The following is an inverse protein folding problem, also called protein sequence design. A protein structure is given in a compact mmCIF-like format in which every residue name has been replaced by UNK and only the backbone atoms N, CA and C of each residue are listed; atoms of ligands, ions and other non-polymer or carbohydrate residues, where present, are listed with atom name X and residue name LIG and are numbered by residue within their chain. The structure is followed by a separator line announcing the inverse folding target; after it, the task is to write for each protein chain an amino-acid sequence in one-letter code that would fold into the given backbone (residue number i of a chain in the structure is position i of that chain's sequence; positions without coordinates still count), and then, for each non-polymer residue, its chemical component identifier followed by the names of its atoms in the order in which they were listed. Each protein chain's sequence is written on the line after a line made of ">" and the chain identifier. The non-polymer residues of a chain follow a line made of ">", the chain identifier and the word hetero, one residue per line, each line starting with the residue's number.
data_IF_977514326706
#
_entry.id   IF_977514326706
#
_cell.length_a   1.000
_cell.length_b   1.000
_cell.length_c   1.000
_cell.angle_alpha   90.00
_cell.angle_beta   90.00
_cell.angle_gamma   90.00
#
_symmetry.space_group_name_H-M   'P 1'
#
loop_
_entity.id
_entity.type
_entity.pdbx_description
1 polymer ?
#
# COMPACT_ATOMS: atom_id res chain seq x y z
N UNK A 1 19.43 -1.53 -0.66
CA UNK A 1 19.80 -0.74 0.06
C UNK A 1 21.72 -1.58 -0.74
N UNK A 2 22.29 -0.18 -1.30
CA UNK A 2 23.43 -0.05 -2.44
C UNK A 2 24.35 0.65 -0.19
N UNK A 3 25.35 -0.46 -0.02
CA UNK A 3 26.72 0.44 0.19
C UNK A 3 27.39 -0.81 0.39
N UNK A 4 28.71 -1.04 -0.89
CA UNK A 4 30.35 -0.49 -0.81
C UNK A 4 30.63 -0.88 0.65
N UNK A 5 31.28 -2.35 -0.12
CA UNK A 5 32.33 -2.76 0.64
C UNK A 5 33.86 -2.28 0.39
N UNK A 6 34.26 -1.80 0.84
CA UNK A 6 35.39 -0.81 0.75
C UNK A 6 36.99 -1.45 0.64
N UNK A 7 37.78 -1.79 -0.16
CA UNK A 7 38.95 -2.29 -0.93
C UNK A 7 39.89 -1.11 -0.08
N UNK A 8 40.73 -1.95 0.99
CA UNK A 8 41.81 -1.40 1.62
C UNK A 8 43.01 -2.02 1.56
N UNK A 9 43.94 -1.26 0.63
CA UNK A 9 45.15 -1.16 0.56
C UNK A 9 46.02 -2.32 1.20
N UNK A 10 47.03 -2.86 0.55
CA UNK A 10 48.24 -3.07 1.18
C UNK A 10 49.41 -2.55 0.27
N UNK A 11 50.42 -1.36 -0.06
CA UNK A 11 51.54 -0.93 -0.58
C UNK A 11 52.36 -2.03 -0.03
N UNK A 12 52.98 -2.71 -0.79
CA UNK A 12 54.56 -3.49 -0.90
C UNK A 12 55.26 -3.48 -1.82
N UNK A 13 56.51 -2.26 -1.73
CA UNK A 13 57.72 -2.19 -2.41
C UNK A 13 58.59 -3.47 -2.06
N UNK A 14 58.70 -3.57 -3.50
CA UNK A 14 60.43 -3.86 -3.69
C UNK A 14 61.06 -3.97 -5.30
N UNK A 15 61.55 -2.83 -5.36
CA UNK A 15 62.70 -2.92 -6.66
C UNK A 15 63.36 -3.57 -5.94
N UNK A 16 63.78 -4.42 -7.49
CA UNK A 16 65.55 -4.99 -7.30
C UNK A 16 65.95 -5.97 -8.51
N UNK A 17 66.10 -6.16 -9.91
CA UNK A 17 66.22 -6.76 -10.25
C UNK A 17 66.76 -6.70 -11.77
N UNK A 18 68.11 -5.76 -12.02
CA UNK A 18 68.79 -5.41 -13.38
C UNK A 18 69.63 -6.81 -13.46
N UNK A 19 69.43 -7.72 -14.56
CA UNK A 19 70.48 -8.86 -14.50
C UNK A 19 69.99 -9.06 -16.10
N UNK A 20 70.93 -9.05 -16.87
CA UNK A 20 70.84 -9.79 -18.53
C UNK A 20 71.43 -10.57 -18.58
N UNK A 21 70.67 -11.82 -19.46
CA UNK A 21 70.93 -12.40 -20.09
C UNK A 21 70.35 -12.79 -21.84
N UNK A 22 70.56 -11.55 -22.47
CA UNK A 22 70.95 -11.72 -23.91
C UNK A 22 71.77 -13.02 -24.27
N UNK A 23 71.19 -14.11 -24.83
CA UNK A 23 71.67 -15.29 -25.26
C UNK A 23 70.44 -14.98 -26.68
N UNK A 24 70.81 -14.80 -27.84
CA UNK A 24 71.54 -14.77 -28.57
C UNK A 24 71.91 -16.61 -28.36
N UNK A 25 71.26 -17.02 -28.72
CA UNK A 25 72.05 -18.42 -29.07
C UNK A 25 71.38 -18.50 -30.92
N UNK A 26 71.75 -18.10 -31.61
CA UNK A 26 71.83 -18.88 -32.55
C UNK A 26 70.69 -19.13 -33.70
N UNK A 27 70.98 -18.14 -34.97
CA UNK A 27 70.57 -18.92 -35.81
C UNK A 27 71.25 -19.86 -36.32
N UNK A 28 70.54 -21.17 -35.98
CA UNK A 28 70.99 -22.18 -37.30
C UNK A 28 69.93 -23.38 -37.10
N UNK A 29 68.94 -23.00 -38.37
CA UNK A 29 68.15 -23.83 -38.89
C UNK A 29 67.25 -22.79 -40.57
N UNK A 30 68.36 -22.04 -40.93
CA UNK A 30 67.55 -22.32 -42.40
C UNK A 30 67.97 -23.11 -43.20
N UNK A 31 66.91 -24.10 -43.14
CA UNK A 31 66.39 -25.70 -43.92
C UNK A 31 65.67 -25.65 -43.78
N UNK A 32 64.26 -25.54 -44.42
CA UNK A 32 64.20 -25.08 -46.01
C UNK A 32 62.95 -24.16 -46.22
N UNK A 33 63.46 -22.76 -46.30
CA UNK A 33 62.14 -21.61 -46.70
C UNK A 33 61.66 -22.10 -47.77
N UNK A 34 61.65 -22.69 -48.29
CA UNK A 34 60.75 -22.89 -50.20
C UNK A 34 59.54 -23.37 -49.94
N UNK A 35 59.34 -23.95 -48.99
CA UNK A 35 57.75 -24.89 -48.72
C UNK A 35 56.62 -24.26 -47.43
N UNK A 36 57.38 -23.00 -46.93
CA UNK A 36 56.76 -22.43 -46.20
C UNK A 36 55.52 -21.46 -46.46
N UNK A 37 54.47 -22.14 -45.53
CA UNK A 37 53.27 -21.18 -46.25
C UNK A 37 52.21 -20.42 -45.10
N UNK A 38 51.93 -19.38 -45.34
CA UNK A 38 51.50 -18.69 -44.44
C UNK A 38 50.02 -18.59 -43.70
N UNK A 39 49.23 -18.75 -42.97
CA UNK A 39 48.38 -19.52 -42.06
C UNK A 39 47.19 -18.20 -42.00
N UNK A 40 46.35 -18.28 -42.79
CA UNK A 40 45.40 -17.44 -43.01
C UNK A 40 44.54 -17.06 -42.01
N UNK A 41 44.11 -16.16 -42.02
CA UNK A 41 43.02 -15.97 -40.82
C UNK A 41 41.66 -16.50 -41.28
N UNK A 42 41.08 -17.81 -40.50
CA UNK A 42 39.41 -18.62 -40.40
C UNK A 42 38.73 -18.10 -39.22
N UNK A 43 38.98 -16.88 -38.41
CA UNK A 43 38.26 -16.47 -37.36
C UNK A 43 36.81 -15.94 -37.87
N UNK A 44 35.67 -16.95 -37.44
CA UNK A 44 34.47 -16.51 -37.72
C UNK A 44 33.82 -16.92 -38.57
N UNK A 45 34.10 -17.81 -39.55
CA UNK A 45 34.12 -18.65 -40.70
C UNK A 45 33.39 -19.71 -40.20
N UNK A 46 33.05 -20.35 -41.17
CA UNK A 46 31.94 -21.77 -40.92
C UNK A 46 32.85 -22.61 -40.79
N UNK A 47 33.31 -24.36 -40.24
CA UNK A 47 33.85 -24.97 -39.89
C UNK A 47 33.88 -25.43 -41.35
N UNK A 48 33.28 -25.72 -42.41
CA UNK A 48 33.47 -26.41 -43.77
C UNK A 48 34.36 -25.41 -44.73
N UNK A 49 33.96 -24.10 -44.32
CA UNK A 49 35.10 -22.94 -45.21
C UNK A 49 36.00 -22.79 -45.03
N UNK A 50 36.45 -23.03 -43.40
CA UNK A 50 37.47 -22.35 -43.08
C UNK A 50 38.57 -23.58 -43.56
N UNK A 51 37.82 -25.36 -43.12
CA UNK A 51 38.80 -26.70 -43.78
C UNK A 51 39.23 -26.16 -44.93
N UNK A 52 38.16 -25.69 -45.42
CA UNK A 52 38.62 -25.54 -47.32
C UNK A 52 39.52 -24.62 -47.88
N UNK A 53 39.60 -23.53 -46.82
CA UNK A 53 40.38 -22.30 -47.36
C UNK A 53 41.75 -23.47 -47.30
N UNK A 54 42.45 -23.92 -45.62
CA UNK A 54 43.69 -24.30 -45.29
C UNK A 54 44.01 -25.31 -45.92
N UNK A 55 42.83 -26.04 -46.11
CA UNK A 55 43.37 -27.31 -47.07
C UNK A 55 43.64 -26.99 -48.27
N UNK A 56 43.13 -26.25 -49.18
CA UNK A 56 43.82 -25.51 -50.43
C UNK A 56 45.03 -24.66 -50.35
N UNK A 57 45.97 -24.64 -49.17
CA UNK A 57 46.69 -24.10 -49.04
C UNK A 57 48.25 -25.14 -48.43
N UNK A 58 47.53 -26.28 -48.42
CA UNK A 58 47.97 -27.74 -48.21
C UNK A 58 48.33 -27.65 -46.87
N UNK A 59 47.82 -27.51 -45.62
CA UNK A 59 47.44 -27.36 -44.54
C UNK A 59 46.40 -28.16 -44.04
N UNK A 60 46.93 -28.81 -42.68
CA UNK A 60 46.07 -30.02 -42.45
C UNK A 60 44.81 -29.62 -41.49
N UNK A 61 43.67 -29.77 -41.18
CA UNK A 61 42.94 -29.26 -39.84
C UNK A 61 42.49 -30.08 -39.17
N UNK A 62 42.53 -30.04 -38.23
CA UNK A 62 41.91 -30.45 -36.65
C UNK A 62 41.13 -29.86 -35.81
N UNK A 63 39.95 -29.75 -36.06
CA UNK A 63 39.06 -28.88 -35.06
C UNK A 63 39.07 -29.93 -34.43
N UNK A 64 38.08 -29.04 -32.90
CA UNK A 64 38.16 -29.71 -31.69
C UNK A 64 36.85 -28.64 -31.21
N UNK A 65 35.52 -29.44 -30.25
CA UNK A 65 34.75 -28.48 -30.20
C UNK A 65 35.12 -27.71 -28.43
N UNK A 66 35.52 -26.54 -28.63
CA UNK A 66 35.86 -25.91 -27.12
C UNK A 66 34.68 -25.12 -26.38
N UNK A 67 33.07 -25.58 -26.94
CA UNK A 67 32.52 -25.60 -25.70
C UNK A 67 32.05 -26.74 -24.76
N UNK A 68 32.39 -27.44 -25.51
CA UNK A 68 31.53 -29.00 -24.51
C UNK A 68 32.95 -30.36 -24.97
N UNK A 69 33.79 -30.04 -25.14
CA UNK A 69 34.90 -31.04 -25.36
C UNK A 69 34.48 -31.94 -26.24
N UNK A 70 33.27 -31.96 -27.06
CA UNK A 70 32.27 -33.56 -27.62
C UNK A 70 32.97 -33.83 -28.78
N UNK A 71 32.81 -35.17 -29.22
CA UNK A 71 33.16 -35.33 -31.07
C UNK A 71 32.39 -34.34 -31.68
N UNK A 72 32.79 -33.24 -33.03
CA UNK A 72 31.89 -32.79 -33.83
C UNK A 72 31.28 -33.82 -34.91
N UNK A 73 30.02 -34.28 -34.64
CA UNK A 73 29.30 -35.39 -35.59
C UNK A 73 28.68 -34.66 -36.70
N UNK A 74 28.56 -33.28 -36.67
CA UNK A 74 28.31 -32.57 -38.27
C UNK A 74 29.57 -31.29 -38.19
N UNK A 75 29.62 -31.16 -39.35
CA UNK A 75 30.81 -30.06 -39.91
C UNK A 75 30.15 -29.02 -40.01
N UNK A 76 28.71 -28.97 -40.48
CA UNK A 76 28.08 -28.04 -40.56
C UNK A 76 26.99 -27.18 -39.23
N UNK A 77 27.04 -26.37 -39.01
CA UNK A 77 26.42 -24.92 -38.39
C UNK A 77 27.80 -25.35 -37.09
N UNK A 78 28.89 -25.29 -37.46
CA UNK A 78 30.35 -25.19 -36.40
C UNK A 78 30.65 -23.60 -37.02
N UNK A 79 31.21 -22.62 -35.99
CA UNK A 79 31.76 -21.56 -36.41
C UNK A 79 33.50 -21.56 -35.52
N UNK A 80 34.02 -20.91 -36.39
CA UNK A 80 35.45 -21.20 -35.59
C UNK A 80 35.52 -19.90 -34.45
N UNK A 81 36.16 -20.56 -33.50
CA UNK A 81 36.04 -19.37 -32.27
C UNK A 81 38.00 -19.05 -31.92
N UNK A 82 38.74 -20.33 -32.52
CA UNK A 82 40.09 -19.91 -31.71
C UNK A 82 40.75 -21.41 -32.80
N UNK A 83 42.13 -20.31 -33.19
CA UNK A 83 43.53 -21.36 -34.67
C UNK A 83 44.59 -21.08 -33.82
N UNK A 84 44.85 -21.95 -33.83
CA UNK A 84 46.38 -22.11 -33.44
C UNK A 84 46.98 -23.16 -34.71
N UNK A 85 48.12 -22.63 -35.56
CA UNK A 85 49.02 -21.54 -34.80
C UNK A 85 48.06 -20.22 -35.76
N UNK A 86 48.53 -19.27 -34.84
CA UNK A 86 47.39 -18.01 -35.33
C UNK A 86 48.42 -17.60 -36.59
N UNK A 87 46.98 -16.39 -37.19
CA UNK A 87 47.15 -15.82 -38.23
C UNK A 87 48.68 -15.22 -38.57
N UNK A 88 49.09 -14.97 -39.82
CA UNK A 88 50.62 -14.87 -40.20
C UNK A 88 51.70 -16.15 -39.98
N UNK A 89 51.31 -16.79 -38.86
CA UNK A 89 51.73 -18.24 -39.02
C UNK A 89 52.90 -17.79 -39.98
N UNK A 90 53.78 -18.68 -40.10
CA UNK A 90 54.85 -19.08 -41.36
C UNK A 90 54.74 -21.16 -40.82
N UNK A 91 54.07 -21.70 -41.58
CA UNK A 91 54.51 -23.27 -40.76
C UNK A 91 54.67 -23.69 -42.43
N UNK A 92 55.46 -24.79 -42.26
CA UNK A 92 55.51 -26.04 -43.00
C UNK A 92 54.48 -26.70 -44.18
N UNK A 93 54.40 -26.90 -44.87
CA UNK A 93 53.45 -27.54 -45.86
C UNK A 93 53.31 -28.75 -44.92
N UNK A 94 51.59 -29.14 -45.11
CA UNK A 94 50.92 -30.57 -44.50
C UNK A 94 51.69 -30.00 -42.92
N UNK A 95 51.32 -28.80 -42.33
CA UNK A 95 51.29 -29.09 -41.16
C UNK A 95 49.88 -28.92 -40.37
N UNK A 96 49.59 -29.18 -39.19
CA UNK A 96 48.32 -29.06 -38.80
C UNK A 96 48.19 -27.88 -38.25
N UNK A 97 46.52 -27.51 -38.59
CA UNK A 97 46.25 -26.40 -37.81
C UNK A 97 45.17 -26.47 -37.10
N UNK A 98 44.90 -26.68 -35.62
CA UNK A 98 43.88 -26.68 -34.59
C UNK A 98 42.87 -25.88 -34.05
N UNK A 99 41.88 -25.92 -34.61
CA UNK A 99 41.12 -25.20 -34.69
C UNK A 99 39.68 -25.75 -33.47
N UNK A 100 39.86 -24.50 -32.13
CA UNK A 100 38.16 -24.24 -31.84
C UNK A 100 36.96 -24.20 -32.28
N UNK A 101 36.15 -24.60 -32.25
CA UNK A 101 34.97 -24.49 -32.81
C UNK A 101 34.23 -24.19 -31.45
N UNK A 102 32.74 -23.72 -31.94
CA UNK A 102 31.59 -23.60 -31.83
C UNK A 102 30.20 -23.67 -32.44
N UNK A 103 28.90 -24.33 -31.78
CA UNK A 103 27.93 -25.44 -32.60
C UNK A 103 27.10 -23.67 -32.33
N UNK A 104 26.42 -23.45 -33.75
CA UNK A 104 25.81 -22.44 -33.54
C UNK A 104 24.42 -22.30 -32.99
N UNK A 105 23.99 -23.78 -33.47
CA UNK A 105 22.65 -24.17 -33.35
C UNK A 105 22.36 -24.31 -31.63
N UNK A 106 23.28 -24.77 -31.13
CA UNK A 106 22.90 -25.00 -29.76
C UNK A 106 23.39 -23.61 -28.61
N UNK A 107 24.37 -22.94 -29.00
CA UNK A 107 24.43 -21.38 -29.58
C UNK A 107 23.17 -20.42 -29.25
N UNK A 108 22.35 -20.60 -30.63
CA UNK A 108 21.19 -19.83 -30.57
C UNK A 108 19.94 -20.55 -29.40
N UNK A 109 19.78 -21.60 -29.40
CA UNK A 109 18.93 -22.20 -28.56
C UNK A 109 19.32 -21.83 -26.34
N UNK A 110 20.57 -22.04 -26.50
CA UNK A 110 21.35 -21.72 -25.54
C UNK A 110 20.55 -20.36 -25.00
N UNK A 111 20.84 -18.91 -26.09
CA UNK A 111 20.65 -17.48 -26.04
C UNK A 111 18.79 -17.84 -25.63
N UNK A 112 18.07 -18.53 -26.89
CA UNK A 112 16.62 -18.67 -26.76
C UNK A 112 16.36 -18.77 -25.31
N UNK A 113 16.74 -19.70 -24.71
CA UNK A 113 16.57 -20.20 -23.40
C UNK A 113 17.13 -18.99 -22.44
N UNK A 114 17.77 -18.65 -22.62
CA UNK A 114 18.19 -17.51 -21.34
C UNK A 114 17.36 -16.11 -21.27
N UNK A 115 17.11 -15.69 -22.98
CA UNK A 115 16.35 -14.72 -23.26
C UNK A 115 14.99 -15.08 -22.51
N UNK A 116 14.52 -15.81 -23.08
CA UNK A 116 13.07 -17.07 -22.36
C UNK A 116 13.36 -16.96 -21.18
N UNK A 117 14.09 -17.02 -20.14
CA UNK A 117 14.28 -17.29 -18.48
C UNK A 117 14.09 -15.78 -17.69
N UNK A 118 14.71 -14.94 -18.86
CA UNK A 118 15.28 -13.50 -18.43
C UNK A 118 13.42 -12.89 -18.87
N UNK A 119 12.84 -13.57 -19.18
CA UNK A 119 11.42 -12.37 -20.21
C UNK A 119 10.54 -13.17 -18.26
N UNK A 120 10.91 -14.46 -18.42
CA UNK A 120 9.50 -15.07 -17.26
C UNK A 120 10.12 -14.31 -16.22
N UNK A 121 11.23 -13.90 -16.07
CA UNK A 121 11.64 -13.51 -14.24
C UNK A 121 11.49 -12.11 -14.35
N UNK A 122 11.41 -11.40 -15.54
CA UNK A 122 10.87 -9.82 -15.88
C UNK A 122 9.36 -9.92 -15.13
N UNK A 123 8.60 -10.26 -16.06
CA UNK A 123 6.93 -10.77 -15.32
C UNK A 123 7.02 -10.91 -14.24
N UNK A 124 7.57 -11.99 -13.61
CA UNK A 124 7.15 -12.34 -12.19
C UNK A 124 7.33 -11.16 -11.39
N UNK A 125 8.57 -10.86 -11.46
CA UNK A 125 9.13 -9.04 -10.79
C UNK A 125 7.99 -7.93 -10.86
N UNK A 126 7.35 -7.70 -12.00
CA UNK A 126 5.71 -6.79 -12.28
C UNK A 126 4.89 -7.40 -11.24
N UNK A 127 4.63 -8.70 -11.84
CA UNK A 127 3.19 -9.06 -10.92
C UNK A 127 3.58 -8.73 -9.71
N UNK A 128 4.86 -9.06 -8.32
CA UNK A 128 4.98 -9.07 -6.96
C UNK A 128 4.65 -7.33 -7.06
N UNK A 129 5.83 -6.67 -8.08
CA UNK A 129 5.62 -5.01 -7.89
C UNK A 129 4.28 -4.70 -7.59
N UNK A 130 3.09 -4.93 -8.48
CA UNK A 130 1.81 -4.80 -8.98
C UNK A 130 1.06 -5.20 -7.54
N UNK A 131 1.42 -6.56 -7.42
CA UNK A 131 0.94 -6.93 -5.82
C UNK A 131 1.13 -6.26 -4.61
N UNK A 132 2.44 -5.65 -4.56
CA UNK A 132 3.12 -4.97 -3.35
C UNK A 132 2.20 -3.76 -3.06
N UNK A 133 2.09 -2.77 -4.77
CA UNK A 133 1.33 -1.63 -4.70
C UNK A 133 -0.05 -1.52 -4.70
N UNK A 134 -1.06 -2.71 -5.20
CA UNK A 134 -2.04 -2.82 -4.13
C UNK A 134 -2.53 -2.78 -3.07
N UNK A 135 -1.33 -4.10 -2.32
CA UNK A 135 -1.69 -4.35 -0.69
C UNK A 135 -0.80 -2.86 -0.30
N UNK A 136 -0.04 -2.17 -0.58
CA UNK A 136 -0.12 -0.79 0.04
C UNK A 136 -1.02 0.79 -0.08
N UNK A 137 -2.13 0.06 -1.15
CA UNK A 137 -3.27 1.03 -1.40
C UNK A 137 -4.22 0.75 -0.60
N UNK A 138 -4.29 -0.82 -0.20
CA UNK A 138 -5.32 -1.28 0.64
C UNK A 138 -5.35 -0.33 1.98
N UNK A 139 -3.58 -0.67 2.40
CA UNK A 139 -3.63 -0.80 3.82
C UNK A 139 -3.65 1.18 4.09
N UNK A 140 -3.37 1.67 3.04
CA UNK A 140 -3.56 3.22 2.74
C UNK A 140 -4.70 3.91 3.06
N UNK A 141 -5.76 3.41 2.38
CA UNK A 141 -7.51 3.38 2.36
C UNK A 141 -7.81 2.77 4.09
N UNK A 142 -7.61 1.48 4.24
CA UNK A 142 -8.30 1.38 5.63
C UNK A 142 -7.51 1.94 6.54
N UNK A 143 -6.42 2.69 6.69
CA UNK A 143 -5.89 3.46 8.10
C UNK A 143 -6.20 5.24 7.74
N UNK A 144 -6.63 5.80 6.48
CA UNK A 144 -7.81 6.92 5.98
C UNK A 144 -8.92 6.73 6.76
N UNK A 145 -9.33 5.11 6.40
CA UNK A 145 -11.10 5.17 6.69
C UNK A 145 -10.70 4.80 8.36
N UNK A 146 -9.97 4.75 8.83
CA UNK A 146 -10.33 4.77 10.36
C UNK A 146 -9.59 5.89 10.96
N UNK A 147 -8.94 6.43 10.83
CA UNK A 147 -8.89 8.53 11.03
C UNK A 147 -9.62 8.77 11.02
N UNK A 148 -10.62 8.51 9.94
CA UNK A 148 -11.77 9.42 9.49
C UNK A 148 -12.76 8.96 10.79
N UNK A 149 -13.06 7.97 11.11
CA UNK A 149 -14.20 7.22 12.15
C UNK A 149 -13.82 7.69 13.63
N UNK A 150 -12.33 8.19 13.56
CA UNK A 150 -11.66 8.38 15.38
C UNK A 150 -11.75 9.91 15.17
N UNK A 151 -11.90 10.56 13.88
CA UNK A 151 -11.98 12.30 14.19
C UNK A 151 -13.78 12.15 14.27
N UNK A 152 -14.68 11.63 13.99
CA UNK A 152 -15.57 12.09 14.09
C UNK A 152 -16.49 11.25 15.06
N UNK A 153 -15.78 10.47 15.76
CA UNK A 153 -16.31 9.75 17.42
C UNK A 153 -15.87 11.07 17.92
N UNK A 154 -14.74 11.46 17.92
CA UNK A 154 -13.68 12.73 19.00
C UNK A 154 -14.93 13.96 18.30
N UNK A 155 -15.22 14.50 17.57
CA UNK A 155 -16.28 15.65 17.18
C UNK A 155 -17.87 15.20 18.05
N UNK A 156 -17.87 14.02 17.79
CA UNK A 156 -19.43 13.66 18.63
C UNK A 156 -19.08 14.15 19.69
N UNK A 157 -18.18 13.35 20.48
CA UNK A 157 -17.80 13.63 22.03
C UNK A 157 -17.85 15.12 22.54
N UNK A 158 -17.09 15.59 21.62
CA UNK A 158 -17.10 17.23 22.17
C UNK A 158 -18.33 17.85 22.23
N UNK A 159 -19.27 17.66 20.77
CA UNK A 159 -20.84 18.12 20.95
C UNK A 159 -21.40 17.71 22.28
N UNK A 160 -21.40 16.47 22.26
CA UNK A 160 -21.86 15.88 23.94
C UNK A 160 -21.61 16.03 25.15
N UNK A 161 -20.27 16.87 25.58
CA UNK A 161 -19.69 17.45 26.18
C UNK A 161 -20.06 18.98 26.43
N UNK A 162 -20.25 19.58 25.57
CA UNK A 162 -20.92 20.99 24.99
C UNK A 162 -22.24 21.08 25.38
N UNK A 163 -23.00 20.16 24.98
CA UNK A 163 -24.58 20.02 25.53
C UNK A 163 -24.74 19.68 26.93
N UNK A 164 -24.03 18.63 27.41
CA UNK A 164 -23.89 18.38 29.10
C UNK A 164 -23.76 19.98 29.75
N UNK A 165 -22.66 20.43 29.48
CA UNK A 165 -22.18 21.57 30.22
C UNK A 165 -23.59 22.70 29.79
N UNK A 166 -23.83 22.84 28.60
CA UNK A 166 -24.89 23.82 28.81
C UNK A 166 -26.36 23.33 29.31
N UNK A 167 -26.98 22.17 29.44
CA UNK A 167 -27.94 21.77 30.74
C UNK A 167 -27.42 22.32 31.99
N UNK A 168 -26.24 22.06 32.27
CA UNK A 168 -25.87 22.29 33.98
C UNK A 168 -25.59 24.33 34.09
N UNK A 169 -26.06 24.71 32.69
CA UNK A 169 -25.57 26.32 33.17
C UNK A 169 -26.95 26.74 32.76
N UNK A 170 -27.78 25.92 32.03
CA UNK A 170 -29.20 26.70 32.53
C UNK A 170 -29.61 27.31 33.94
N UNK A 171 -29.98 28.16 34.16
CA UNK A 171 -30.47 28.50 35.66
C UNK A 171 -31.97 27.62 36.05
N UNK A 172 -32.15 27.81 37.58
CA UNK A 172 -33.02 26.36 37.90
C UNK A 172 -34.17 27.90 36.92
N UNK A 173 -35.14 27.33 36.59
CA UNK A 173 -36.27 27.89 36.29
C UNK A 173 -36.31 29.11 37.56
N UNK A 174 -36.84 30.25 36.92
CA UNK A 174 -37.26 31.36 37.96
C UNK A 174 -38.72 30.99 38.85
N UNK A 175 -38.85 30.27 39.38
CA UNK A 175 -40.49 30.36 40.22
C UNK A 175 -41.00 31.89 39.96
N UNK A 176 -41.38 31.99 39.15
CA UNK A 176 -42.31 33.16 39.37
C UNK A 176 -42.47 33.62 40.27
N UNK A 177 -41.81 34.74 41.09
CA UNK A 177 -41.92 35.26 42.03
C UNK A 177 -43.03 35.19 42.75
N UNK A 178 -43.65 34.79 43.68
CA UNK A 178 -44.88 34.61 44.17
C UNK A 178 -45.32 36.58 44.45
N UNK A 179 -46.29 37.35 43.88
CA UNK A 179 -46.83 38.52 43.67
C UNK A 179 -46.51 39.08 45.30
N UNK A 180 -45.92 40.50 45.20
CA UNK A 180 -45.67 40.72 46.80
C UNK A 180 -46.99 40.82 47.57
N UNK A 181 -47.09 40.60 48.82
CA UNK A 181 -48.53 40.71 49.51
C UNK A 181 -48.98 42.07 48.82
N UNK A 182 -49.81 41.79 48.27
CA UNK A 182 -50.71 43.25 48.43
C UNK A 182 -51.32 43.81 49.50
N UNK A 183 -51.26 45.29 49.82
CA UNK A 183 -51.59 45.36 51.10
C UNK A 183 -52.71 45.00 51.80
N UNK A 184 -52.53 44.69 53.02
CA UNK A 184 -53.72 44.06 53.65
C UNK A 184 -55.31 44.17 53.39
N UNK A 185 -56.50 43.49 52.43
CA UNK A 185 -57.86 43.68 52.42
C UNK A 185 -58.28 43.93 53.63
N UNK A 186 -58.79 45.25 53.97
CA UNK A 186 -59.49 44.87 55.19
C UNK A 186 -60.77 44.34 55.06
N UNK A 187 -61.22 43.34 55.91
CA UNK A 187 -62.14 42.68 56.20
C UNK A 187 -63.45 42.97 55.20
N UNK A 188 -63.63 42.33 54.51
CA UNK A 188 -65.34 42.92 54.02
C UNK A 188 -66.03 42.02 55.22
N UNK A 189 -66.65 43.56 56.21
CA UNK A 189 -67.49 43.02 57.15
C UNK A 189 -68.45 41.59 56.78
N UNK A 190 -68.70 40.50 57.53
CA UNK A 190 -69.14 39.59 57.43
C UNK A 190 -71.01 39.74 57.22
N UNK A 191 -71.60 38.89 56.14
CA UNK A 191 -72.91 39.72 55.81
C UNK A 191 -73.90 39.23 56.93
N UNK A 192 -74.67 40.01 57.50
CA UNK A 192 -75.48 39.88 58.35
C UNK A 192 -76.30 39.33 58.53
N UNK A 193 -76.66 38.06 58.76
CA UNK A 193 -77.30 37.12 59.20
C UNK A 193 -78.89 37.36 58.64
N UNK A 194 -79.23 37.20 57.24
CA UNK A 194 -80.72 37.56 57.04
C UNK A 194 -81.74 36.88 58.23
N UNK A 195 -82.84 37.55 59.23
CA UNK A 195 -83.32 36.78 59.59
C UNK A 195 -84.25 37.34 58.93
N UNK A 196 -85.57 35.90 58.81
CA UNK A 196 -86.44 36.27 58.75
C UNK A 196 -87.80 35.17 59.65
N UNK A 197 -88.54 36.28 59.97
CA UNK A 197 -89.16 35.71 61.06
C UNK A 197 -90.50 34.91 60.46
N UNK A 198 -91.05 34.85 59.38
CA UNK A 198 -91.68 34.01 59.09
C UNK A 198 -91.93 34.07 57.22
N UNK A 199 -92.24 32.71 56.68
CA UNK A 199 -92.42 32.41 54.98
C UNK A 199 -92.81 33.82 54.34
N UNK A 200 -93.72 34.81 54.87
CA UNK A 200 -94.21 36.00 54.20
C UNK A 200 -93.56 36.87 54.22
N UNK A 201 -92.31 37.27 54.99
CA UNK A 201 -91.07 37.99 55.11
C UNK A 201 -90.05 37.63 53.76
N UNK A 202 -90.18 36.16 53.86
CA UNK A 202 -89.37 35.26 52.71
C UNK A 202 -89.63 35.72 51.38
N UNK A 203 -90.95 35.44 51.02
CA UNK A 203 -91.35 35.80 49.82
C UNK A 203 -91.63 36.97 49.22
N UNK A 204 -92.18 38.23 50.12
CA UNK A 204 -91.99 39.39 50.23
C UNK A 204 -90.23 40.04 49.84
N UNK A 205 -89.71 39.56 50.16
CA UNK A 205 -88.16 39.67 50.17
C UNK A 205 -87.52 38.79 49.19
N UNK A 206 -88.58 38.35 48.28
CA UNK A 206 -88.17 37.52 47.34
C UNK A 206 -86.73 36.86 47.00
N UNK A 207 -86.63 36.18 48.52
CA UNK A 207 -85.72 35.23 48.35
C UNK A 207 -86.21 33.58 48.86
N UNK A 208 -87.64 33.03 48.40
CA UNK A 208 -87.69 32.02 48.33
C UNK A 208 -88.32 31.65 47.18
N UNK A 209 -87.72 29.95 46.92
CA UNK A 209 -87.34 29.11 48.22
C UNK A 209 -85.94 29.13 48.70
N UNK A 210 -86.37 29.20 50.55
CA UNK A 210 -84.73 29.22 50.87
C UNK A 210 -84.17 27.82 51.24
N UNK A 211 -82.87 27.47 50.77
CA UNK A 211 -82.38 25.83 50.91
C UNK A 211 -81.24 25.89 52.08
N UNK A 212 -81.13 24.98 52.33
CA UNK A 212 -80.72 24.76 54.03
C UNK A 212 -78.74 24.80 53.57
N UNK A 213 -78.08 25.66 54.52
CA UNK A 213 -76.97 26.11 54.69
C UNK A 213 -76.75 27.75 53.71
N UNK A 214 -78.36 28.28 52.99
CA UNK A 214 -78.64 29.67 52.74
C UNK A 214 -78.68 30.45 53.64
N UNK A 215 -77.77 31.72 53.80
CA UNK A 215 -78.27 32.82 55.16
C UNK A 215 -80.00 32.87 54.94
N UNK A 216 -80.53 32.73 56.17
CA UNK A 216 -81.70 33.32 57.16
C UNK A 216 -82.52 31.46 56.55
N UNK A 217 -82.02 31.10 55.97
CA UNK A 217 -82.63 29.44 56.18
C UNK A 217 -82.50 29.04 57.77
N UNK A 218 -83.85 28.83 58.25
CA UNK A 218 -83.63 28.00 59.53
C UNK A 218 -85.01 26.85 59.87
N UNK A 219 -84.29 26.04 60.45
CA UNK A 219 -85.54 25.04 60.63
C UNK A 219 -86.82 25.11 61.36
N UNK A 220 -87.31 26.55 61.44
CA UNK A 220 -88.14 27.34 61.78
C UNK A 220 -89.13 27.36 60.34
N UNK A 221 -88.74 27.79 59.35
CA UNK A 221 -89.31 28.42 58.20
C UNK A 221 -89.56 26.96 56.83
N UNK A 222 -88.77 25.88 57.68
CA UNK A 222 -89.50 24.36 56.76
C UNK A 222 -89.73 23.53 57.65
N UNK A 223 -91.10 23.74 57.18
CA UNK A 223 -92.36 23.10 58.13
C UNK A 223 -92.12 21.73 57.76
N UNK A 224 -91.68 21.17 56.94
CA UNK A 224 -91.41 19.38 56.71
C UNK A 224 -90.21 19.08 56.98
N UNK A 225 -89.26 19.95 57.13
CA UNK A 225 -87.92 19.40 56.87
C UNK A 225 -87.19 19.08 55.93
N UNK A 226 -87.11 18.88 55.00
CA UNK A 226 -86.81 18.31 53.48
C UNK A 226 -85.66 19.39 52.70
N UNK A 227 -85.14 20.29 53.57
CA UNK A 227 -83.94 21.12 53.62
C UNK A 227 -84.56 22.54 52.52
N UNK A 228 -85.73 22.77 52.02
CA UNK A 228 -86.47 23.66 51.47
C UNK A 228 -87.23 24.47 52.09
N UNK A 229 -86.39 25.44 53.01
CA UNK A 229 -88.21 26.66 53.51
C UNK A 229 -88.97 27.27 52.63
N UNK A 230 -90.42 27.66 52.68
CA UNK A 230 -90.77 28.31 51.74
C UNK A 230 -91.29 28.27 50.60
N UNK A 231 -91.59 26.89 50.16
CA UNK A 231 -91.63 26.39 48.51
C UNK A 231 -92.89 26.27 48.93
N UNK A 232 -94.19 26.45 49.25
CA UNK A 232 -95.39 26.38 49.48
C UNK A 232 -95.82 27.89 49.71
#
# INVERSE_FOLDING_TARGET
>A
MKKMLTLVVLTGLMLTGCGGQQAASSATAVADVSDAVTVPSVMGMTLDKATDQLENLGLKVKADDTADGKMIMSKKNWQVTSQDPAEGAKVAKDSTVHLGVKNLEKEAAEKAAADKAAAEKAAAAKAAADKAAADKAAADKAAADKAAADAAAAAAAKVAAEQAAAQKAAPPAQVPAAPAPAPAPVAPAAPATAYYPNCAAVKAAGAAPLYSGQPGYSTSLDRDRDGVACEK
#
